data_IF_526535800618
#
_entry.id   IF_526535800618
#
_cell.length_a   1.000
_cell.length_b   1.000
_cell.length_c   1.000
_cell.angle_alpha   90.00
_cell.angle_beta   90.00
_cell.angle_gamma   90.00
#
_symmetry.space_group_name_H-M   'P 1'
#
loop_
_entity.id
_entity.type
_entity.pdbx_description
1 polymer ?
#
# COMPACT_ATOMS: atom_id res chain seq x y z
N UNK A 1 44.36 -24.16 40.40
CA UNK A 1 44.53 -22.66 40.03
C UNK A 1 44.67 -22.05 38.52
N UNK A 2 43.53 -21.85 38.29
CA UNK A 2 43.75 -20.73 37.40
C UNK A 2 41.76 -20.49 36.81
N UNK A 3 41.29 -19.43 37.35
CA UNK A 3 40.16 -18.74 37.70
C UNK A 3 40.32 -18.01 36.20
N UNK A 4 39.04 -18.05 35.32
CA UNK A 4 39.01 -17.01 34.19
C UNK A 4 37.90 -16.31 34.82
N UNK A 5 38.04 -15.17 34.91
CA UNK A 5 36.78 -14.27 35.81
C UNK A 5 35.59 -13.61 34.61
N UNK A 6 34.35 -13.93 34.41
CA UNK A 6 33.19 -13.90 34.21
C UNK A 6 33.31 -12.40 33.83
N UNK A 7 33.35 -11.76 32.84
CA UNK A 7 33.13 -10.27 32.42
C UNK A 7 31.84 -9.83 32.69
N UNK A 8 31.36 -9.48 33.52
CA UNK A 8 30.47 -8.75 33.64
C UNK A 8 29.79 -7.86 32.34
N UNK A 9 28.99 -8.44 31.78
CA UNK A 9 28.44 -7.45 30.65
C UNK A 9 27.62 -6.88 31.60
N UNK A 10 27.82 -5.45 31.00
CA UNK A 10 27.01 -4.24 30.71
C UNK A 10 25.93 -4.48 31.38
N UNK A 11 24.64 -4.03 32.31
CA UNK A 11 23.66 -4.19 32.52
C UNK A 11 23.13 -3.52 31.29
N UNK A 12 22.60 -3.81 30.13
CA UNK A 12 21.47 -2.95 29.48
C UNK A 12 21.13 -3.58 30.08
N UNK A 13 19.76 -3.12 30.76
CA UNK A 13 18.52 -2.95 31.31
C UNK A 13 17.60 -2.87 29.36
N UNK A 14 17.30 -4.75 29.33
CA UNK A 14 16.21 -4.83 28.10
C UNK A 14 14.63 -4.20 28.46
N UNK A 15 14.79 -2.50 28.29
CA UNK A 15 13.70 -1.73 28.48
C UNK A 15 12.66 -2.21 27.37
N UNK A 16 11.75 -2.78 27.28
CA UNK A 16 10.42 -3.41 26.24
C UNK A 16 10.03 -1.46 26.00
N UNK A 17 10.24 -1.50 24.40
CA UNK A 17 10.09 -0.56 24.28
C UNK A 17 8.21 -0.84 23.74
N UNK A 18 7.66 -0.15 24.70
CA UNK A 18 5.79 -0.21 23.64
C UNK A 18 5.93 0.36 22.11
N UNK A 19 6.62 0.00 21.25
CA UNK A 19 6.26 0.89 20.06
C UNK A 19 4.63 0.35 19.53
N UNK A 20 3.99 0.97 18.63
CA UNK A 20 2.47 0.92 18.32
C UNK A 20 3.04 -0.22 16.97
N UNK A 21 2.71 -1.41 17.28
CA UNK A 21 2.20 -2.48 16.53
C UNK A 21 1.27 -2.10 15.16
N UNK A 22 1.70 -0.69 14.88
CA UNK A 22 0.46 -0.34 13.47
C UNK A 22 0.91 -1.29 12.64
N UNK A 23 0.01 -2.26 12.25
CA UNK A 23 0.06 -2.55 10.91
C UNK A 23 -1.46 -3.62 10.25
N UNK A 24 -2.96 -2.83 11.46
CA UNK A 24 -3.69 -2.78 10.53
C UNK A 24 -4.36 -1.34 10.33
N UNK A 25 -5.02 -1.05 8.87
CA UNK A 25 -5.51 -0.06 8.78
C UNK A 25 -7.25 -0.78 8.61
N UNK A 26 -7.79 -0.03 9.98
CA UNK A 26 -8.89 -1.11 10.00
C UNK A 26 -10.31 -0.11 10.39
N UNK A 27 -9.93 0.80 9.69
CA UNK A 27 -10.85 1.66 9.78
C UNK A 27 -11.78 1.76 8.02
N UNK A 28 -12.89 1.86 8.40
CA UNK A 28 -13.85 2.02 6.94
C UNK A 28 -13.70 4.06 6.32
N UNK A 29 -12.89 3.69 5.36
CA UNK A 29 -12.73 4.93 4.22
C UNK A 29 -13.99 5.37 3.69
N UNK A 30 -14.78 6.30 4.44
CA UNK A 30 -15.39 7.28 3.16
C UNK A 30 -14.99 7.75 1.90
N UNK A 31 -15.59 6.73 0.49
CA UNK A 31 -14.81 7.12 -0.49
C UNK A 31 -15.40 8.43 -1.29
N UNK A 32 -15.56 8.70 -1.90
CA UNK A 32 -16.44 9.76 -2.64
C UNK A 32 -16.17 9.72 -4.50
N UNK A 33 -16.90 8.93 -5.00
CA UNK A 33 -16.68 8.36 -6.32
C UNK A 33 -17.39 9.69 -7.14
N UNK A 34 -16.10 10.32 -7.69
CA UNK A 34 -17.24 11.57 -8.81
C UNK A 34 -16.83 10.88 -10.34
N UNK A 35 -17.80 11.07 -11.08
CA UNK A 35 -17.59 10.32 -12.88
C UNK A 35 -17.48 11.85 -13.34
N UNK A 36 -16.35 12.39 -14.08
CA UNK A 36 -15.88 13.22 -15.15
C UNK A 36 -16.60 13.16 -16.17
N UNK A 37 -17.54 14.49 -16.25
CA UNK A 37 -18.45 14.91 -17.45
C UNK A 37 -17.65 14.84 -18.66
N UNK A 38 -16.49 15.62 -18.12
CA UNK A 38 -16.10 16.33 -19.74
C UNK A 38 -14.75 15.69 -20.02
N UNK A 39 -14.35 14.48 -19.32
CA UNK A 39 -12.78 13.71 -19.29
C UNK A 39 -13.14 12.25 -19.48
N UNK A 40 -12.59 11.37 -20.22
CA UNK A 40 -12.28 10.07 -20.74
C UNK A 40 -11.24 9.46 -20.37
N UNK A 41 -11.18 8.45 -20.10
CA UNK A 41 -9.88 7.56 -19.54
C UNK A 41 -9.66 6.90 -21.10
N UNK A 42 -8.67 6.94 -21.97
CA UNK A 42 -8.12 6.23 -22.86
C UNK A 42 -7.07 5.16 -22.14
N UNK A 43 -7.40 4.10 -23.02
CA UNK A 43 -6.42 2.64 -22.50
C UNK A 43 -5.97 1.80 -23.96
N UNK A 44 -5.19 0.91 -23.74
CA UNK A 44 -5.32 0.15 -24.79
C UNK A 44 -3.83 1.32 -26.21
N UNK A 45 -3.58 2.58 -25.55
CA UNK A 45 -2.69 3.31 -26.46
C UNK A 45 -1.38 2.95 -26.35
N UNK A 46 -0.69 2.22 -26.97
CA UNK A 46 0.99 1.94 -26.60
C UNK A 46 1.77 2.96 -27.16
N UNK A 47 2.72 2.96 -26.54
CA UNK A 47 3.88 4.38 -27.50
C UNK A 47 4.30 4.15 -28.83
N UNK A 48 3.77 3.35 -30.05
CA UNK A 48 4.25 3.65 -31.47
C UNK A 48 4.77 4.80 -31.68
N UNK A 49 4.46 5.64 -31.12
CA UNK A 49 5.15 7.29 -31.35
C UNK A 49 5.72 7.67 -30.27
N UNK A 50 6.70 8.74 -30.80
CA UNK A 50 7.20 9.52 -29.31
C UNK A 50 6.11 10.03 -28.97
N UNK A 51 5.96 10.51 -27.45
CA UNK A 51 4.70 10.99 -26.19
C UNK A 51 4.00 12.07 -26.93
N UNK A 52 5.04 13.15 -27.60
CA UNK A 52 4.52 14.39 -28.41
C UNK A 52 3.33 13.93 -29.55
N UNK A 53 3.88 13.00 -30.68
CA UNK A 53 3.44 12.62 -31.39
C UNK A 53 2.01 11.86 -31.30
N UNK A 54 1.92 11.22 -30.39
CA UNK A 54 0.63 10.51 -29.52
C UNK A 54 0.15 10.68 -29.43
N UNK A 55 0.39 12.25 -28.79
CA UNK A 55 -0.50 12.95 -27.97
C UNK A 55 -1.59 13.94 -29.54
N UNK A 56 -0.31 14.46 -30.12
CA UNK A 56 -0.83 15.14 -31.40
C UNK A 56 -2.65 14.29 -32.39
N UNK A 57 -1.55 12.78 -31.94
CA UNK A 57 -2.74 11.84 -32.82
C UNK A 57 -3.46 11.58 -32.02
N UNK A 58 -3.76 11.23 -31.00
CA UNK A 58 -4.79 11.39 -29.99
C UNK A 58 -5.77 12.58 -30.12
N UNK A 59 -5.16 14.03 -29.79
CA UNK A 59 -6.02 14.95 -30.09
C UNK A 59 -6.81 15.52 -31.57
N UNK A 60 -5.95 14.79 -32.67
CA UNK A 60 -6.40 14.96 -33.98
C UNK A 60 -7.49 13.61 -34.37
N UNK A 61 -7.15 12.75 -33.46
CA UNK A 61 -8.38 11.89 -33.94
C UNK A 61 -9.88 11.69 -32.81
N UNK A 62 -9.78 12.25 -31.53
CA UNK A 62 -10.77 12.73 -31.02
C UNK A 62 -10.98 13.83 -31.14
N UNK A 63 -10.71 14.71 -32.14
CA UNK A 63 -11.29 16.35 -32.33
C UNK A 63 -12.30 16.18 -33.52
N UNK A 64 -12.48 14.62 -34.14
CA UNK A 64 -13.13 14.29 -35.30
C UNK A 64 -14.59 14.49 -35.04
N UNK A 65 -15.87 14.97 -35.17
CA UNK A 65 -16.97 15.02 -35.05
C UNK A 65 -17.57 13.95 -36.03
N UNK A 66 -17.12 13.81 -37.13
CA UNK A 66 -17.39 11.96 -38.40
C UNK A 66 -17.38 10.91 -37.77
N UNK A 67 -16.37 11.09 -36.22
CA UNK A 67 -16.54 9.89 -35.52
C UNK A 67 -16.89 9.58 -34.18
N UNK A 68 -17.78 10.58 -33.83
CA UNK A 68 -18.38 11.11 -32.77
C UNK A 68 -17.27 11.76 -32.12
N UNK A 69 -16.31 12.01 -32.34
CA UNK A 69 -15.42 12.83 -31.12
C UNK A 69 -15.94 14.17 -31.32
N UNK A 70 -15.28 15.30 -30.85
CA UNK A 70 -15.25 16.64 -30.65
C UNK A 70 -14.20 17.77 -29.68
N UNK A 71 -14.83 19.28 -30.23
CA UNK A 71 -13.61 20.01 -29.96
C UNK A 71 -12.69 19.94 -28.20
N UNK A 72 -12.01 19.45 -28.47
CA UNK A 72 -10.45 18.94 -27.25
C UNK A 72 -9.89 20.21 -26.66
N UNK A 73 -10.45 19.76 -25.17
CA UNK A 73 -9.58 20.99 -24.49
C UNK A 73 -8.44 20.94 -24.14
N UNK A 74 -7.99 19.63 -23.96
CA UNK A 74 -6.58 19.03 -23.21
C UNK A 74 -6.42 17.31 -23.39
N UNK A 75 -5.43 17.44 -24.04
CA UNK A 75 -4.70 15.68 -23.94
C UNK A 75 -4.00 15.81 -23.00
N UNK A 76 -3.69 14.21 -22.33
CA UNK A 76 -2.35 14.38 -21.07
C UNK A 76 -2.60 12.55 -21.45
N UNK A 77 -1.43 12.31 -21.98
CA UNK A 77 -0.58 10.68 -22.43
C UNK A 77 0.39 10.81 -21.50
N UNK A 78 0.51 9.47 -21.06
CA UNK A 78 0.96 8.56 -20.40
C UNK A 78 2.04 7.74 -20.98
N UNK A 79 2.86 7.37 -21.74
CA UNK A 79 4.00 6.24 -22.45
C UNK A 79 4.25 5.22 -21.39
N UNK A 80 4.40 5.54 -20.38
CA UNK A 80 4.61 4.17 -19.59
C UNK A 80 3.27 3.04 -19.03
N UNK A 81 2.16 3.42 -19.04
CA UNK A 81 1.14 2.92 -18.86
C UNK A 81 0.36 2.80 -20.13
N UNK A 82 0.97 3.33 -21.35
CA UNK A 82 0.06 3.49 -22.81
C UNK A 82 -1.59 4.01 -22.34
N UNK A 83 -1.60 4.83 -22.10
CA UNK A 83 -3.09 5.51 -21.18
C UNK A 83 -3.06 7.23 -21.82
N UNK A 84 -4.09 7.76 -21.80
CA UNK A 84 -4.59 9.10 -21.85
C UNK A 84 -5.62 9.32 -21.22
N UNK A 85 -5.86 10.69 -21.06
CA UNK A 85 -7.00 11.62 -20.75
C UNK A 85 -7.25 12.13 -21.79
N UNK A 86 -8.61 12.63 -21.94
CA UNK A 86 -8.82 13.59 -23.11
C UNK A 86 -9.99 14.07 -22.48
N UNK A 87 -9.97 15.45 -22.35
CA UNK A 87 -10.73 16.96 -21.61
C UNK A 87 -11.26 17.26 -23.03
N UNK A 88 -12.88 17.36 -23.42
CA UNK A 88 -13.42 17.94 -24.43
C UNK A 88 -13.77 19.40 -23.77
N UNK A 89 -14.64 20.40 -24.28
CA UNK A 89 -15.09 21.78 -24.08
C UNK A 89 -16.68 20.89 -23.92
N UNK A 90 -16.99 20.62 -24.84
CA UNK A 90 -18.67 20.02 -24.47
C UNK A 90 -18.55 18.42 -23.94
N UNK A 91 -19.37 18.47 -22.83
CA UNK A 91 -19.41 17.94 -21.63
C UNK A 91 -20.16 16.42 -22.00
N UNK A 92 -21.29 16.70 -23.59
CA UNK A 92 -21.78 15.69 -24.52
C UNK A 92 -21.00 14.63 -25.03
N UNK A 93 -19.77 14.92 -25.38
CA UNK A 93 -18.71 14.11 -26.15
C UNK A 93 -18.08 13.18 -24.87
N UNK A 94 -17.97 13.77 -24.01
CA UNK A 94 -17.08 12.29 -22.78
C UNK A 94 -17.92 11.37 -22.63
N UNK A 95 -19.11 11.71 -22.70
CA UNK A 95 -20.37 10.57 -21.77
C UNK A 95 -20.61 9.53 -23.07
N UNK A 96 -21.03 10.04 -24.10
CA UNK A 96 -21.48 9.42 -25.48
C UNK A 96 -19.99 8.45 -26.05
N UNK A 97 -18.70 8.88 -25.90
CA UNK A 97 -17.51 7.88 -25.88
C UNK A 97 -17.30 6.98 -25.13
N UNK A 98 -17.33 7.64 -23.76
CA UNK A 98 -17.60 6.05 -22.82
C UNK A 98 -18.58 5.05 -22.57
N UNK A 99 -19.81 5.51 -23.18
CA UNK A 99 -20.89 4.89 -23.60
C UNK A 99 -20.47 3.16 -24.71
N UNK A 100 -19.97 4.17 -25.46
CA UNK A 100 -19.22 3.46 -26.74
C UNK A 100 -18.18 2.34 -26.38
N UNK A 101 -17.20 2.54 -25.46
CA UNK A 101 -16.29 2.11 -25.12
C UNK A 101 -14.97 1.77 -25.90
N UNK A 102 -15.45 1.62 -27.17
CA UNK A 102 -14.24 1.63 -27.47
C UNK A 102 -14.46 2.88 -29.31
N UNK A 103 -12.50 2.97 -29.76
CA UNK A 103 -12.84 4.22 -30.35
C UNK A 103 -11.49 4.18 -31.77
N UNK A 104 -11.98 4.56 -32.74
CA UNK A 104 -10.98 4.11 -33.36
C UNK A 104 -9.63 5.80 -33.49
N UNK A 105 -8.59 5.45 -33.77
CA UNK A 105 -7.69 6.22 -33.76
C UNK A 105 -6.79 6.08 -34.82
N UNK A 106 -5.77 6.90 -35.53
CA UNK A 106 -5.26 7.06 -36.41
C UNK A 106 -3.55 7.74 -36.11
N UNK A 107 -2.61 6.68 -35.96
CA UNK A 107 -1.42 6.80 -35.47
C UNK A 107 -0.59 6.62 -36.74
N UNK A 108 -1.03 6.71 -38.09
CA UNK A 108 -0.42 6.42 -39.08
C UNK A 108 -0.74 4.89 -39.78
N UNK A 109 -1.23 4.06 -38.65
CA UNK A 109 -2.05 3.20 -38.93
C UNK A 109 -3.81 3.61 -38.32
N UNK A 110 -4.76 2.99 -37.98
CA UNK A 110 -5.94 2.74 -37.51
C UNK A 110 -5.64 1.67 -36.44
N UNK A 111 -6.09 2.02 -35.16
CA UNK A 111 -5.92 1.15 -34.65
C UNK A 111 -7.07 1.53 -33.59
N UNK A 112 -8.00 0.78 -32.31
CA UNK A 112 -8.95 0.64 -31.74
C UNK A 112 -8.03 1.14 -30.40
N UNK A 113 -9.01 1.80 -29.52
CA UNK A 113 -8.53 1.90 -28.07
C UNK A 113 -9.93 2.33 -27.27
N UNK A 114 -9.21 2.00 -25.60
CA UNK A 114 -10.39 1.68 -25.18
C UNK A 114 -10.68 3.18 -24.72
N UNK A 115 -12.08 3.35 -24.25
CA UNK A 115 -12.33 4.46 -23.98
C UNK A 115 -13.44 4.35 -22.85
N UNK A 116 -13.18 4.98 -21.47
CA UNK A 116 -14.12 4.73 -20.18
C UNK A 116 -13.97 5.81 -19.67
N UNK A 117 -15.18 6.08 -18.94
CA UNK A 117 -15.26 7.45 -18.02
C UNK A 117 -14.52 7.34 -16.86
N UNK A 118 -13.75 8.95 -16.75
CA UNK A 118 -12.85 9.31 -16.10
C UNK A 118 -13.20 9.55 -14.43
N UNK A 119 -13.08 8.34 -13.20
CA UNK A 119 -13.52 8.32 -12.16
C UNK A 119 -12.40 9.33 -11.03
N UNK A 120 -12.92 9.95 -10.75
CA UNK A 120 -12.04 10.90 -9.58
C UNK A 120 -12.70 10.86 -8.26
N UNK A 121 -11.49 9.82 -7.48
CA UNK A 121 -11.73 9.86 -5.82
C UNK A 121 -11.43 10.55 -5.02
N UNK A 122 -12.04 10.65 -4.26
CA UNK A 122 -11.82 11.86 -2.93
C UNK A 122 -12.00 11.36 -1.74
N UNK A 123 -10.70 10.88 -0.61
CA UNK A 123 -11.17 10.48 0.47
C UNK A 123 -11.21 11.12 1.27
N UNK A 124 -12.47 11.30 2.39
CA UNK A 124 -12.86 12.05 3.04
C UNK A 124 -12.55 12.21 4.77
N UNK A 125 -12.20 10.84 5.11
CA UNK A 125 -12.14 10.32 6.38
C UNK A 125 -11.28 8.60 6.64
N UNK A 126 -10.44 9.29 6.29
CA UNK A 126 -9.15 8.40 7.31
C UNK A 126 -8.68 8.72 8.57
N UNK A 127 -9.28 7.97 9.62
CA UNK A 127 -8.55 7.79 10.99
C UNK A 127 -8.14 6.83 11.00
N UNK A 128 -6.29 6.85 11.58
CA UNK A 128 -5.88 5.97 11.71
C UNK A 128 -5.53 5.76 13.35
N UNK A 129 -6.06 4.56 14.14
CA UNK A 129 -5.62 4.78 15.25
C UNK A 129 -4.65 3.66 15.14
N UNK A 130 -3.95 4.25 16.63
CA UNK A 130 -2.74 3.59 16.85
C UNK A 130 -2.91 3.75 18.35
N UNK A 131 -3.16 2.53 18.55
CA UNK A 131 -3.65 1.81 19.89
C UNK A 131 -2.07 1.25 20.67
N UNK A 132 -1.72 1.80 21.70
CA UNK A 132 -0.52 0.85 22.70
C UNK A 132 -1.36 -0.46 22.64
N UNK A 133 -0.22 -1.55 22.18
CA UNK A 133 -0.76 -3.00 22.34
C UNK A 133 -0.87 -2.62 24.11
N UNK A 134 -1.73 -3.95 25.24
CA UNK A 134 -1.50 -3.91 26.35
C UNK A 134 -0.33 -5.44 26.75
N UNK A 135 -0.76 -6.17 25.63
CA UNK A 135 -0.31 -7.89 25.94
C UNK A 135 0.65 -7.36 24.56
N UNK A 136 1.33 -7.15 24.42
CA UNK A 136 2.52 -7.57 23.18
C UNK A 136 3.53 -6.56 23.69
N UNK A 137 4.76 -6.86 23.58
CA UNK A 137 6.18 -5.98 23.45
C UNK A 137 6.39 -7.19 22.02
N UNK A 138 7.69 -5.87 21.93
CA UNK A 138 8.79 -6.05 20.80
C UNK A 138 10.05 -5.75 21.46
N UNK A 139 11.04 -6.59 21.65
CA UNK A 139 12.23 -6.68 21.50
C UNK A 139 13.02 -6.66 20.38
N UNK A 140 13.98 -5.72 20.62
CA UNK A 140 15.00 -5.16 19.44
C UNK A 140 16.20 -5.94 19.62
N UNK A 141 17.47 -6.09 18.90
CA UNK A 141 18.47 -5.90 19.11
C UNK A 141 19.35 -7.43 19.77
N UNK A 142 18.23 -8.60 19.40
CA UNK A 142 18.76 -9.95 19.30
C UNK A 142 19.83 -10.58 18.79
N UNK A 143 20.86 -10.97 19.39
CA UNK A 143 21.86 -11.64 18.23
C UNK A 143 21.56 -12.89 17.80
N UNK A 144 21.93 -13.31 16.57
CA UNK A 144 21.62 -14.27 15.78
C UNK A 144 22.37 -15.33 16.47
N UNK A 145 22.21 -16.16 17.94
CA UNK A 145 23.51 -16.80 18.19
C UNK A 145 23.45 -18.35 17.77
N UNK A 146 21.84 -18.62 17.42
CA UNK A 146 21.76 -19.85 17.00
C UNK A 146 20.22 -20.18 15.73
N UNK A 147 19.84 -21.27 15.08
CA UNK A 147 19.31 -20.97 14.84
C UNK A 147 18.01 -20.46 14.74
N UNK A 148 17.45 -19.88 13.99
CA UNK A 148 16.23 -19.24 13.94
C UNK A 148 14.75 -19.63 14.73
N UNK A 149 14.02 -21.26 15.24
CA UNK A 149 13.64 -22.13 15.71
C UNK A 149 14.14 -22.04 17.09
N UNK A 150 15.17 -22.89 17.42
CA UNK A 150 15.83 -22.98 17.98
C UNK A 150 15.83 -21.66 19.54
N UNK A 151 16.44 -20.44 18.96
CA UNK A 151 16.10 -19.32 19.50
C UNK A 151 15.03 -18.65 20.04
N UNK A 152 13.93 -18.76 19.27
CA UNK A 152 12.39 -18.61 19.42
C UNK A 152 12.45 -19.68 20.49
N UNK A 153 12.46 -20.95 20.65
CA UNK A 153 11.51 -21.59 21.59
C UNK A 153 12.97 -20.84 23.25
N UNK A 154 13.99 -20.76 22.83
CA UNK A 154 14.70 -20.06 24.10
C UNK A 154 14.18 -18.64 24.64
N UNK A 155 13.90 -17.69 23.71
CA UNK A 155 12.65 -16.90 24.32
C UNK A 155 11.53 -16.92 24.73
N UNK A 156 10.94 -17.77 24.27
CA UNK A 156 9.41 -18.46 24.73
C UNK A 156 9.86 -18.52 26.11
N UNK A 157 10.58 -19.70 26.38
CA UNK A 157 11.09 -20.15 27.70
C UNK A 157 11.45 -19.11 28.64
N UNK A 158 12.13 -18.27 28.11
CA UNK A 158 12.59 -16.96 28.74
C UNK A 158 11.75 -16.07 29.50
N UNK A 159 10.45 -15.92 28.46
CA UNK A 159 9.52 -15.20 28.68
C UNK A 159 8.49 -15.93 29.78
N UNK A 160 8.21 -17.35 29.75
CA UNK A 160 7.37 -18.19 30.66
C UNK A 160 7.60 -18.04 31.98
N UNK A 161 8.80 -17.74 32.56
CA UNK A 161 9.16 -17.48 33.93
C UNK A 161 9.41 -16.45 34.51
N UNK A 162 8.15 -16.76 35.28
CA UNK A 162 8.01 -15.74 36.45
C UNK A 162 9.34 -14.95 37.21
N UNK A 163 10.29 -15.51 37.25
CA UNK A 163 11.66 -15.05 37.65
C UNK A 163 11.96 -13.66 36.97
N UNK A 164 11.83 -13.62 35.15
CA UNK A 164 12.04 -12.49 34.51
C UNK A 164 11.23 -11.68 34.07
N UNK A 165 9.98 -11.65 34.99
CA UNK A 165 8.96 -10.44 35.06
C UNK A 165 7.95 -11.42 33.58
N UNK A 166 7.84 -12.17 33.51
CA UNK A 166 7.06 -13.14 32.27
C UNK A 166 5.76 -13.62 32.41
N UNK A 167 5.12 -14.11 31.70
CA UNK A 167 3.51 -14.63 31.86
C UNK A 167 3.27 -15.61 30.69
N UNK A 168 2.37 -16.27 30.80
CA UNK A 168 1.92 -17.31 30.07
C UNK A 168 2.11 -16.70 28.33
N UNK A 169 2.55 -17.01 27.52
CA UNK A 169 3.00 -16.74 26.15
C UNK A 169 2.12 -17.05 25.34
N UNK A 170 1.45 -16.43 24.40
CA UNK A 170 0.31 -17.26 23.41
C UNK A 170 0.87 -17.72 22.04
N UNK A 171 1.87 -16.62 22.17
CA UNK A 171 2.78 -16.84 20.47
C UNK A 171 3.94 -15.86 20.69
N UNK A 172 5.24 -16.41 19.93
CA UNK A 172 6.29 -15.97 19.72
C UNK A 172 6.71 -15.91 18.15
N UNK A 173 7.33 -15.13 17.97
CA UNK A 173 8.09 -14.90 16.55
C UNK A 173 9.58 -14.09 16.50
N UNK A 174 9.93 -14.95 16.42
CA UNK A 174 11.34 -14.01 15.72
C UNK A 174 11.48 -13.89 14.09
N UNK A 175 11.89 -12.33 14.37
CA UNK A 175 12.97 -12.30 13.04
C UNK A 175 14.13 -11.87 12.88
N UNK A 176 15.00 -12.86 12.11
CA UNK A 176 16.48 -12.46 12.41
C UNK A 176 16.72 -11.73 11.52
N UNK A 177 15.89 -11.13 10.03
CA UNK A 177 16.28 -10.18 8.96
C UNK A 177 15.83 -8.59 9.83
N UNK A 178 15.64 -8.58 11.35
CA UNK A 178 15.05 -7.26 12.04
C UNK A 178 16.01 -7.65 13.56
N UNK A 179 16.70 -8.58 13.88
CA UNK A 179 17.26 -8.92 15.38
C UNK A 179 15.95 -8.24 16.14
N UNK A 180 15.03 -8.60 15.75
CA UNK A 180 13.23 -8.71 16.52
C UNK A 180 12.67 -9.39 17.07
N UNK A 181 12.28 -9.42 18.42
CA UNK A 181 11.33 -10.71 18.83
C UNK A 181 10.00 -9.95 19.12
N UNK A 182 8.76 -10.22 18.61
CA UNK A 182 7.47 -9.81 18.78
C UNK A 182 6.72 -11.15 20.11
N UNK A 183 6.75 -10.51 21.10
CA UNK A 183 5.87 -11.93 22.39
C UNK A 183 4.54 -11.23 22.46
N UNK A 184 3.24 -12.26 21.69
CA UNK A 184 1.84 -11.90 22.87
C UNK A 184 1.45 -12.44 23.42
N UNK A 185 1.17 -12.30 24.82
CA UNK A 185 0.82 -12.89 26.08
C UNK A 185 -1.01 -13.22 26.50
N UNK A 186 -1.22 -13.71 27.18
CA UNK A 186 -2.50 -13.51 27.62
C UNK A 186 -3.05 -12.61 28.72
N UNK A 187 -3.96 -12.37 28.78
CA UNK A 187 -4.32 -11.41 30.01
C UNK A 187 -4.37 -12.73 31.11
N UNK A 188 -3.72 -12.39 32.16
CA UNK A 188 -4.34 -12.73 33.69
C UNK A 188 -6.02 -12.53 34.16
N UNK A 189 -6.94 -13.39 33.77
CA UNK A 189 -7.89 -13.00 34.02
C UNK A 189 -8.09 -13.03 35.33
N UNK A 190 -7.87 -12.16 36.18
CA UNK A 190 -7.90 -11.80 37.58
C UNK A 190 -9.14 -12.12 38.27
N UNK A 191 -9.42 -13.07 38.59
CA UNK A 191 -10.82 -13.52 39.40
C UNK A 191 -10.71 -12.11 40.75
N UNK A 192 -10.99 -11.07 40.28
CA UNK A 192 -11.17 -10.10 41.35
C UNK A 192 -12.11 -11.33 42.28
N UNK A 193 -11.25 -11.50 43.37
CA UNK A 193 -11.72 -12.16 45.04
C UNK A 193 -12.28 -10.83 46.27
#
# INVERSE_FOLDING_TARGET
MAEVPLSKAPNTSLLPERRCCCRQLTAPGLVHLNVSKKTVQVSQAPPFLPEERMRDRLEISFSRPSRGGGEVERVSYDKRSGTAEITFLNTGVAERLALRGKYPVDTGREMIVDVAPLYNYRLKKFQTYCGTPKRSILLSGIQDSMEEEDLQDHLEIHFQKPSNYGGEVESIKYVSTGNEVKAFFSEDVGVEA
#
